data_IF_284051986663
#
_entry.id   IF_284051986663
#
_cell.length_a   1.000
_cell.length_b   1.000
_cell.length_c   1.000
_cell.angle_alpha   90.00
_cell.angle_beta   90.00
_cell.angle_gamma   90.00
#
_symmetry.space_group_name_H-M   'P 1'
#
loop_
_entity.id
_entity.type
_entity.pdbx_description
1 polymer ?
#
# COMPACT_ATOMS: atom_id res chain seq x y z
N UNK A 1 8.70 3.13 11.21
CA UNK A 1 10.16 2.48 10.87
C UNK A 1 9.90 1.20 10.88
N UNK A 2 9.25 0.90 12.35
CA UNK A 2 8.80 -1.24 12.07
C UNK A 2 7.60 -1.69 10.99
N UNK A 3 7.06 -0.69 10.57
CA UNK A 3 5.93 -0.91 9.59
C UNK A 3 7.14 -1.32 8.37
N UNK A 4 8.06 -0.46 7.53
CA UNK A 4 8.84 -0.82 6.53
C UNK A 4 10.11 -2.31 7.10
N UNK A 5 9.64 -2.66 8.01
CA UNK A 5 10.62 -3.79 8.22
C UNK A 5 10.33 -5.25 6.94
N UNK A 6 9.20 -5.28 7.19
CA UNK A 6 8.75 -6.82 6.21
C UNK A 6 9.18 -6.33 4.76
N UNK A 7 9.22 -4.70 4.42
CA UNK A 7 9.90 -4.64 3.18
C UNK A 7 11.52 -4.70 2.84
N UNK A 8 12.01 -4.14 3.73
CA UNK A 8 13.46 -4.10 3.67
C UNK A 8 13.23 -5.88 3.56
N UNK A 9 13.37 -6.40 4.58
CA UNK A 9 13.51 -8.00 4.45
C UNK A 9 13.06 -8.63 3.04
N UNK A 10 12.19 -8.08 2.93
CA UNK A 10 12.02 -8.83 1.61
C UNK A 10 12.48 -8.39 0.27
N UNK A 11 13.12 -7.26 0.64
CA UNK A 11 13.97 -6.81 -0.60
C UNK A 11 15.26 -7.10 -0.88
N UNK A 12 16.40 -8.04 0.53
CA UNK A 12 17.49 -8.86 0.92
C UNK A 12 17.28 -9.86 0.98
N UNK A 13 16.35 -10.52 1.06
CA UNK A 13 16.19 -11.99 1.39
C UNK A 13 15.51 -12.37 -0.01
N UNK A 14 14.31 -12.16 -0.79
CA UNK A 14 13.65 -12.70 -1.43
C UNK A 14 14.66 -12.39 -2.99
N UNK A 15 15.80 -13.75 -3.37
CA UNK A 15 16.84 -13.35 -4.51
C UNK A 15 15.60 -13.42 -6.08
N UNK A 16 14.35 -13.59 -6.29
CA UNK A 16 13.85 -13.71 -7.45
C UNK A 16 11.86 -12.48 -7.26
N UNK A 17 12.19 -11.19 -6.36
CA UNK A 17 11.08 -10.93 -6.49
C UNK A 17 10.80 -9.91 -7.82
N UNK A 18 9.64 -10.22 -8.62
CA UNK A 18 9.42 -9.26 -9.45
C UNK A 18 9.30 -7.85 -9.41
N UNK A 19 9.81 -7.50 -10.48
CA UNK A 19 10.00 -5.56 -11.16
C UNK A 19 8.90 -5.22 -10.52
N UNK A 20 7.55 -4.79 -10.24
CA UNK A 20 6.99 -4.20 -10.02
C UNK A 20 6.49 -4.26 -8.32
N UNK A 21 7.01 -5.67 -7.73
CA UNK A 21 6.98 -5.62 -6.52
C UNK A 21 8.24 -4.94 -5.57
N UNK A 22 9.11 -5.06 -6.51
CA UNK A 22 10.63 -4.20 -6.07
C UNK A 22 10.71 -2.48 -5.79
N UNK A 23 9.58 -2.08 -6.82
CA UNK A 23 9.21 -1.04 -6.96
C UNK A 23 8.62 -0.26 -5.79
N UNK A 24 7.30 -1.21 -5.88
CA UNK A 24 6.51 -1.18 -4.65
C UNK A 24 7.36 -0.88 -2.89
N UNK A 25 7.91 -2.19 -2.90
CA UNK A 25 8.74 -1.94 -1.80
C UNK A 25 10.35 -0.92 -1.28
N UNK A 26 10.78 -0.59 -2.53
CA UNK A 26 11.77 0.40 -2.55
C UNK A 26 10.76 1.90 -2.14
N UNK A 27 9.58 1.87 -2.52
CA UNK A 27 8.71 3.15 -2.66
C UNK A 27 8.35 3.24 -1.16
N UNK A 28 7.71 2.21 -0.72
CA UNK A 28 7.53 2.28 0.85
C UNK A 28 8.57 2.65 1.86
N UNK A 29 9.74 1.99 1.43
CA UNK A 29 10.87 2.51 2.09
C UNK A 29 11.21 3.93 1.98
N UNK A 30 11.49 4.19 0.89
CA UNK A 30 11.43 6.20 0.59
C UNK A 30 10.56 6.62 1.31
N UNK A 31 8.82 6.28 1.52
CA UNK A 31 8.49 6.97 1.95
C UNK A 31 8.34 6.51 3.63
N UNK A 32 8.75 5.70 4.18
CA UNK A 32 9.11 5.77 5.58
C UNK A 32 10.01 6.60 5.82
N UNK A 33 11.31 6.51 4.86
CA UNK A 33 12.17 7.45 5.29
C UNK A 33 11.87 9.36 5.36
N UNK A 34 11.24 9.22 4.35
CA UNK A 34 10.69 10.78 4.22
C UNK A 34 9.88 11.07 5.53
N UNK A 35 8.94 10.32 6.02
CA UNK A 35 8.03 10.30 6.97
C UNK A 35 9.10 10.54 8.30
N UNK A 36 10.00 10.47 8.49
CA UNK A 36 10.89 10.54 10.08
C UNK A 36 11.79 12.28 9.98
N UNK A 37 11.28 12.22 8.57
CA UNK A 37 11.75 14.41 8.24
C UNK A 37 10.59 15.07 8.52
N UNK A 38 9.41 14.66 8.66
CA UNK A 38 8.46 15.67 8.13
C UNK A 38 7.61 16.31 9.71
N UNK A 39 7.49 17.55 9.20
CA UNK A 39 7.03 18.01 9.89
C UNK A 39 5.39 18.27 9.61
N UNK A 40 4.43 17.83 11.04
CA UNK A 40 3.07 17.22 9.82
C UNK A 40 2.08 18.50 10.44
N UNK A 41 2.43 19.40 11.06
CA UNK A 41 1.22 20.59 11.62
C UNK A 41 0.87 21.38 9.98
N UNK A 42 2.30 21.19 8.91
CA UNK A 42 1.53 21.98 7.69
C UNK A 42 0.88 21.15 7.01
N UNK A 43 -0.20 21.69 6.24
CA UNK A 43 -0.86 21.85 4.91
C UNK A 43 -0.37 21.55 3.65
N UNK A 44 0.80 20.91 3.49
CA UNK A 44 1.31 20.39 2.46
C UNK A 44 1.02 18.50 2.11
N UNK A 45 1.72 18.23 0.26
CA UNK A 45 1.58 16.97 0.34
C UNK A 45 2.22 16.07 1.86
N UNK A 46 2.80 16.57 2.27
CA UNK A 46 3.16 15.87 3.43
C UNK A 46 1.96 14.91 4.43
N UNK A 47 1.09 15.86 4.04
CA UNK A 47 -0.28 15.02 4.88
C UNK A 47 -0.70 13.88 3.74
N UNK A 48 -0.76 13.96 2.85
CA UNK A 48 -1.21 13.30 2.11
C UNK A 48 -0.07 11.72 2.33
N UNK A 49 1.22 12.14 2.23
CA UNK A 49 1.99 10.96 2.90
C UNK A 49 1.80 10.18 4.31
N UNK A 50 1.21 11.14 4.72
CA UNK A 50 0.85 10.38 6.23
C UNK A 50 -0.25 9.86 6.05
N UNK A 51 -1.43 10.07 5.33
CA UNK A 51 -2.51 8.98 5.11
C UNK A 51 -2.29 8.17 4.62
N UNK A 52 -1.71 8.24 3.65
CA UNK A 52 -1.28 7.38 2.42
C UNK A 52 -0.32 5.71 3.09
N UNK A 53 0.95 6.12 4.59
CA UNK A 53 1.23 5.40 5.05
C UNK A 53 0.50 4.87 6.07
N UNK A 54 -1.09 5.44 7.14
CA UNK A 54 -1.61 5.10 7.83
C UNK A 54 -2.29 3.88 7.69
N UNK A 55 -3.28 3.97 6.34
CA UNK A 55 -4.00 3.67 5.22
C UNK A 55 -3.43 1.64 4.72
N UNK A 56 -2.07 2.44 4.23
CA UNK A 56 -0.90 0.87 3.89
C UNK A 56 -0.80 0.47 5.37
N UNK A 57 -0.52 1.11 6.41
CA UNK A 57 -0.62 0.05 7.67
C UNK A 57 -1.28 -1.00 7.43
N UNK A 58 -2.83 -0.29 7.29
CA UNK A 58 -4.05 -1.97 7.86
C UNK A 58 -3.96 -2.59 6.43
N UNK A 59 -3.15 -2.61 5.75
CA UNK A 59 -3.20 -3.68 4.53
C UNK A 59 -2.59 -4.88 5.03
N UNK A 60 -1.90 -4.54 6.36
CA UNK A 60 -1.04 -5.74 7.02
C UNK A 60 -1.71 -7.30 7.41
N UNK A 61 -3.22 -7.00 7.04
CA UNK A 61 -4.29 -8.22 7.08
C UNK A 61 -4.44 -9.14 5.84
N UNK A 62 -3.71 -8.06 4.72
CA UNK A 62 -3.23 -9.04 3.52
C UNK A 62 -2.10 -9.81 3.55
N UNK A 63 -1.27 -9.42 4.42
CA UNK A 63 0.22 -9.94 4.75
C UNK A 63 -0.32 -11.38 5.89
N UNK A 64 -1.03 -11.02 6.47
CA UNK A 64 -1.47 -12.32 7.70
C UNK A 64 -2.55 -13.23 6.66
N UNK A 65 -3.19 -12.98 5.94
CA UNK A 65 -4.10 -14.11 4.97
C UNK A 65 -2.30 -14.79 4.19
N UNK A 66 -2.39 -14.16 3.23
CA UNK A 66 -0.86 -14.88 2.55
C UNK A 66 0.11 -15.47 3.39
N UNK A 67 -0.02 -15.20 4.55
CA UNK A 67 1.10 -16.29 5.56
C UNK A 67 -0.03 -17.60 6.08
N UNK A 68 -1.44 -17.19 6.37
CA UNK A 68 -2.28 -18.05 7.33
C UNK A 68 -2.53 -19.47 6.03
N UNK A 69 -2.32 -18.83 4.54
CA UNK A 69 -2.81 -19.68 3.71
C UNK A 69 -2.01 -20.99 3.54
N UNK A 70 -0.72 -20.86 3.98
CA UNK A 70 0.23 -22.32 3.98
C UNK A 70 -0.30 -23.11 5.09
N UNK A 71 -0.67 -22.79 6.58
CA UNK A 71 -1.05 -22.80 7.45
C UNK A 71 -2.34 -23.70 7.84
N UNK A 72 -3.50 -22.90 7.22
CA UNK A 72 -4.74 -23.36 7.22
C UNK A 72 -4.96 -24.47 6.39
N UNK A 73 -5.38 -25.85 6.37
CA UNK A 73 -6.15 -26.72 5.97
C UNK A 73 -7.27 -26.49 5.74
N UNK A 74 -8.33 -25.76 6.53
CA UNK A 74 -9.71 -25.29 6.23
C UNK A 74 -10.16 -24.72 5.59
N UNK A 75 -10.59 -24.85 4.37
CA UNK A 75 -11.36 -24.25 3.73
C UNK A 75 -12.43 -23.11 3.74
N UNK A 76 -12.88 -23.38 4.20
CA UNK A 76 -14.34 -22.22 4.61
C UNK A 76 -13.37 -21.45 5.71
N UNK A 77 -12.06 -21.51 6.85
CA UNK A 77 -11.41 -20.64 7.98
C UNK A 77 -10.63 -19.76 6.60
N UNK A 78 -10.18 -20.13 5.82
CA UNK A 78 -9.22 -19.59 4.83
C UNK A 78 -9.87 -18.48 4.01
N UNK A 79 -11.05 -19.19 3.51
CA UNK A 79 -11.99 -18.14 2.54
C UNK A 79 -13.05 -16.95 3.48
N UNK A 80 -13.05 -17.25 4.35
CA UNK A 80 -13.53 -16.17 5.60
C UNK A 80 -12.15 -15.34 5.53
N UNK A 81 -11.11 -15.41 5.66
CA UNK A 81 -9.94 -14.44 6.34
C UNK A 81 -9.34 -13.95 4.91
N UNK A 82 -9.56 -14.46 3.36
CA UNK A 82 -9.55 -14.30 2.59
C UNK A 82 -10.50 -12.83 2.30
N UNK A 83 -11.48 -13.35 2.78
CA UNK A 83 -13.09 -12.50 2.20
C UNK A 83 -12.36 -10.76 2.99
N UNK A 84 -12.21 -11.37 4.45
CA UNK A 84 -11.62 -10.08 5.39
C UNK A 84 -10.44 -9.34 4.54
N UNK A 85 -9.65 -9.81 4.57
CA UNK A 85 -8.93 -9.78 3.86
C UNK A 85 -8.83 -8.67 2.38
N UNK A 86 -9.16 -9.18 1.38
CA UNK A 86 -9.78 -8.34 0.24
C UNK A 86 -10.71 -7.53 0.33
N UNK A 87 -11.91 -7.43 1.46
CA UNK A 87 -12.80 -6.16 1.82
C UNK A 87 -11.77 -5.01 2.11
N UNK A 88 -11.27 -5.28 3.48
CA UNK A 88 -10.23 -4.33 3.66
C UNK A 88 -9.73 -3.48 3.28
N UNK A 89 -8.91 -4.56 2.02
CA UNK A 89 -7.62 -3.94 1.15
C UNK A 89 -8.34 -3.15 0.05
N UNK A 90 -9.74 -3.36 -0.62
CA UNK A 90 -10.23 -2.90 -0.92
C UNK A 90 -10.68 -1.31 -0.36
N UNK A 91 -11.29 -1.42 0.85
CA UNK A 91 -11.52 -0.24 1.44
C UNK A 91 -10.32 0.75 1.36
N UNK A 92 -9.09 0.16 1.93
CA UNK A 92 -7.81 1.09 2.06
C UNK A 92 -7.24 1.48 0.81
N UNK A 93 -7.51 0.53 -0.33
CA UNK A 93 -6.72 0.86 -1.52
C UNK A 93 -7.99 2.62 -2.06
N UNK A 94 -9.15 2.30 -2.48
CA UNK A 94 -10.06 3.16 -2.37
C UNK A 94 -9.90 4.56 -1.47
N UNK A 95 -9.72 4.70 -0.26
CA UNK A 95 -9.80 5.91 0.38
C UNK A 95 -8.44 6.41 -0.20
N UNK A 96 -7.18 5.16 -0.16
CA UNK A 96 -6.06 5.85 -0.59
C UNK A 96 -5.57 6.92 -2.13
N UNK A 97 -6.30 6.22 -2.91
CA UNK A 97 -6.99 6.55 -4.55
C UNK A 97 -7.70 8.34 -4.14
N UNK A 98 -8.59 8.16 -3.14
CA UNK A 98 -9.16 9.57 -2.77
C UNK A 98 -8.76 10.28 -2.24
N UNK A 99 -7.63 10.03 -1.32
CA UNK A 99 -6.90 11.00 -0.55
C UNK A 99 -6.38 11.49 -1.77
N UNK A 100 -5.14 10.56 -2.79
CA UNK A 100 -4.35 10.90 -3.46
C UNK A 100 -5.03 12.19 -4.77
N UNK A 101 -5.95 11.60 -5.21
CA UNK A 101 -6.45 12.90 -6.10
C UNK A 101 -7.40 14.41 -5.33
N UNK A 102 -7.68 14.04 -4.08
CA UNK A 102 -8.24 15.26 -3.54
C UNK A 102 -7.10 16.31 -2.84
N UNK A 103 -5.56 15.15 -2.60
CA UNK A 103 -4.59 16.52 -2.63
C UNK A 103 -3.96 16.95 -3.60
N UNK A 104 -4.00 16.07 -4.88
CA UNK A 104 -3.60 16.75 -6.27
C UNK A 104 -4.63 18.04 -6.55
N UNK A 105 -5.72 17.99 -6.39
CA UNK A 105 -6.71 19.15 -6.80
C UNK A 105 -6.92 20.26 -6.07
N UNK A 106 -6.29 19.85 -4.72
CA UNK A 106 -5.48 21.11 -3.49
C UNK A 106 -4.65 21.40 -3.83
N UNK A 107 -3.71 20.84 -4.36
CA UNK A 107 -2.18 21.48 -4.95
C UNK A 107 -2.37 22.08 -5.99
N UNK A 108 -3.09 21.71 -7.03
CA UNK A 108 -3.38 22.55 -8.38
C UNK A 108 -3.73 23.83 -8.20
N UNK A 109 -4.99 23.75 -7.61
CA UNK A 109 -5.98 24.77 -7.12
C UNK A 109 -5.50 26.00 -6.15
N UNK A 110 -4.62 25.94 -5.08
CA UNK A 110 -3.92 26.91 -3.93
C UNK A 110 -2.58 26.26 -3.73
N UNK A 111 -1.77 25.78 -4.53
CA UNK A 111 -0.52 25.75 -3.92
C UNK A 111 0.32 26.00 -4.86
N UNK A 112 1.80 26.38 -5.27
CA UNK A 112 2.49 26.16 -6.48
C UNK A 112 3.04 24.76 -6.79
N UNK A 113 2.99 24.21 -7.67
CA UNK A 113 3.81 23.02 -8.04
C UNK A 113 5.08 22.54 -7.09
N UNK A 114 4.99 21.75 -6.02
CA UNK A 114 6.34 21.52 -6.08
C UNK A 114 6.87 20.50 -6.61
N UNK A 115 8.09 20.19 -6.80
CA UNK A 115 8.98 18.84 -7.29
C UNK A 115 9.10 17.68 -6.43
N UNK A 116 8.68 17.90 -5.26
CA UNK A 116 8.77 16.68 -4.18
C UNK A 116 7.86 16.78 -4.28
N UNK A 117 6.30 17.59 -4.70
CA UNK A 117 5.14 16.64 -4.98
C UNK A 117 4.98 15.69 -5.94
N UNK A 118 5.57 16.21 -7.34
CA UNK A 118 5.14 15.45 -8.44
C UNK A 118 5.78 14.24 -8.03
N UNK A 119 7.25 14.16 -7.08
CA UNK A 119 8.03 12.95 -7.31
C UNK A 119 7.16 11.77 -6.12
N UNK A 120 6.65 12.43 -5.04
CA UNK A 120 5.35 11.64 -4.40
C UNK A 120 4.53 11.21 -5.30
N UNK A 121 3.56 11.70 -5.99
CA UNK A 121 2.69 11.16 -6.44
C UNK A 121 2.79 10.54 -7.74
N UNK A 122 4.31 10.29 -8.03
CA UNK A 122 4.66 9.01 -8.97
C UNK A 122 4.75 7.98 -8.22
N UNK A 123 5.14 8.41 -7.27
CA UNK A 123 5.92 6.84 -6.35
C UNK A 123 4.68 6.21 -6.07
N UNK A 124 3.80 6.75 -5.62
CA UNK A 124 2.34 6.65 -4.87
C UNK A 124 1.21 5.77 -5.89
N UNK A 125 1.84 6.06 -7.41
CA UNK A 125 0.98 5.68 -8.49
C UNK A 125 1.56 3.97 -8.55
N UNK A 126 3.16 3.90 -8.44
CA UNK A 126 4.05 2.91 -8.73
C UNK A 126 3.10 1.63 -7.37
N UNK A 127 3.31 2.22 -6.47
CA UNK A 127 2.41 1.24 -5.06
C UNK A 127 0.66 0.97 -6.11
N UNK A 128 0.27 1.58 -6.01
CA UNK A 128 -1.01 1.22 -6.47
C UNK A 128 -1.07 0.94 -7.50
N UNK A 129 -0.24 0.68 -8.29
CA UNK A 129 -0.09 -0.33 -9.48
C UNK A 129 0.00 -2.29 -9.04
N UNK A 130 1.07 -2.14 -7.84
CA UNK A 130 1.16 -2.98 -7.57
C UNK A 130 -0.35 -3.57 -6.53
N UNK A 131 -0.93 -2.61 -5.80
CA UNK A 131 -1.70 -2.81 -5.00
C UNK A 131 -3.28 -3.23 -5.92
N UNK A 132 -3.31 -2.98 -7.18
CA UNK A 132 -4.31 -3.50 -8.22
C UNK A 132 -3.92 -4.75 -8.51
N UNK A 133 -2.67 -5.19 -8.61
CA UNK A 133 -2.21 -6.87 -9.06
C UNK A 133 -3.03 -7.34 -7.99
N UNK A 134 -2.22 -7.16 -6.59
CA UNK A 134 -3.04 -7.74 -5.39
C UNK A 134 -4.08 -8.11 -5.42
N UNK A 135 -4.82 -6.87 -5.54
CA UNK A 135 -6.57 -6.72 -5.44
C UNK A 135 -7.21 -7.92 -6.29
N UNK A 136 -6.92 -7.92 -7.67
CA UNK A 136 -6.63 -9.02 -8.35
C UNK A 136 -6.62 -10.71 -8.14
N UNK A 137 -5.65 -10.25 -7.54
CA UNK A 137 -4.88 -11.61 -6.75
C UNK A 137 -5.98 -12.66 -5.69
N UNK A 138 -6.37 -11.66 -4.93
CA UNK A 138 -7.35 -11.62 -3.88
C UNK A 138 -8.49 -12.30 -4.46
N UNK A 139 -9.55 -11.38 -5.20
CA UNK A 139 -10.15 -11.67 -5.90
C UNK A 139 -10.20 -13.14 -6.50
N UNK A 140 -9.57 -12.88 -7.55
CA UNK A 140 -9.38 -14.93 -7.93
C UNK A 140 -9.17 -15.97 -7.12
N UNK A 141 -8.73 -15.36 -5.65
CA UNK A 141 -8.62 -16.67 -4.78
C UNK A 141 -10.13 -16.90 -4.09
N UNK A 142 -11.14 -15.77 -4.10
CA UNK A 142 -12.27 -15.95 -3.94
C UNK A 142 -13.51 -16.90 -4.47
N UNK A 143 -13.13 -16.73 -6.00
CA UNK A 143 -13.62 -17.27 -7.61
C UNK A 143 -13.00 -18.58 -7.45
N UNK A 144 -12.23 -19.28 -7.29
CA UNK A 144 -12.16 -20.47 -7.53
C UNK A 144 -12.25 -21.52 -6.65
N UNK A 145 -12.94 -21.12 -5.62
CA UNK A 145 -13.42 -21.88 -4.28
C UNK A 145 -14.91 -22.33 -3.98
N UNK A 146 -15.97 -21.68 -5.32
CA UNK A 146 -17.36 -22.15 -5.67
C UNK A 146 -16.95 -23.83 -6.49
#
# INVERSE_FOLDING_TARGET
MIYALPDIISLFRVKKLPRPTKVHHTSVLVFATMNMGVNYAQYTFWRALVVFTFLSAYCCVVNYYLAMRFLISNKKTLYFINSFAFTNYLACVSLNIFYQYKTLYFQVMYMHFDVYYVLYFILSHSILWDDFVLLKFLFGALKTKQ
#
